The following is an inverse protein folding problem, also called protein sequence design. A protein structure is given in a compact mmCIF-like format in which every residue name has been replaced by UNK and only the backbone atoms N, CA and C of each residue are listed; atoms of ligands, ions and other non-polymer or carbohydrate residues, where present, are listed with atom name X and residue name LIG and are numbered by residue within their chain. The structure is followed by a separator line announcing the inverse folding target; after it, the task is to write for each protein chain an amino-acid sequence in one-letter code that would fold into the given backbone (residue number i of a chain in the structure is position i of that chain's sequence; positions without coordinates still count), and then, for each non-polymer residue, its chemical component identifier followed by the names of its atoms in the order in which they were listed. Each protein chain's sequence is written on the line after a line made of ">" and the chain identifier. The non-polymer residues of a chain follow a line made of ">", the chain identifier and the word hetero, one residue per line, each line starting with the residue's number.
data_IF_937016018449
#
_entry.id   IF_937016018449
#
_cell.length_a   1.000
_cell.length_b   1.000
_cell.length_c   1.000
_cell.angle_alpha   90.00
_cell.angle_beta   90.00
_cell.angle_gamma   90.00
#
_symmetry.space_group_name_H-M   'P 1'
#
loop_
_entity.id
_entity.type
_entity.pdbx_description
1 polymer ?
#
# COMPACT_ATOMS: atom_id res chain seq x y z
N UNK A 1 18.15 9.97 -13.29
CA UNK A 1 17.03 10.37 -11.79
C UNK A 1 15.74 9.54 -12.71
N UNK A 2 14.71 8.76 -12.04
CA UNK A 2 14.17 7.68 -12.59
C UNK A 2 12.85 8.79 -12.54
N UNK A 3 11.95 8.67 -13.87
CA UNK A 3 11.32 9.59 -14.30
C UNK A 3 9.92 9.07 -13.53
N UNK A 4 9.13 10.63 -13.76
CA UNK A 4 7.49 10.22 -13.10
C UNK A 4 6.99 8.93 -13.37
N UNK A 5 7.05 8.57 -15.04
CA UNK A 5 6.55 7.42 -15.28
C UNK A 5 7.20 5.99 -15.11
N UNK A 6 8.67 5.87 -14.53
CA UNK A 6 9.06 5.39 -14.01
C UNK A 6 8.62 4.92 -12.65
N UNK A 7 8.11 5.58 -12.07
CA UNK A 7 7.78 5.95 -10.51
C UNK A 7 6.69 5.39 -10.39
N UNK A 8 5.64 5.80 -10.87
CA UNK A 8 4.34 5.24 -11.53
C UNK A 8 4.23 3.88 -12.01
N UNK A 9 5.05 3.09 -12.31
CA UNK A 9 5.02 1.80 -12.83
C UNK A 9 5.81 0.76 -11.65
N UNK A 10 6.91 1.83 -11.57
CA UNK A 10 7.02 1.01 -9.81
C UNK A 10 6.39 0.65 -8.83
N UNK A 11 5.68 1.96 -8.48
CA UNK A 11 4.29 1.89 -7.52
C UNK A 11 3.36 1.16 -7.67
N UNK A 12 2.77 1.03 -8.91
CA UNK A 12 1.59 0.05 -9.34
C UNK A 12 2.30 -1.54 -9.38
N UNK A 13 3.30 -1.63 -9.62
CA UNK A 13 3.71 -3.14 -9.66
C UNK A 13 3.93 -3.56 -8.54
N UNK A 14 5.34 -2.75 -7.58
CA UNK A 14 4.90 -3.02 -6.18
C UNK A 14 3.40 -3.28 -5.15
N UNK A 15 2.48 -2.55 -5.22
CA UNK A 15 1.12 -2.49 -5.05
C UNK A 15 0.56 -3.74 -5.31
N UNK A 16 0.74 -4.25 -6.68
CA UNK A 16 0.31 -5.57 -7.32
C UNK A 16 0.92 -6.82 -6.44
N UNK A 17 2.22 -6.78 -6.20
CA UNK A 17 3.08 -7.81 -6.10
C UNK A 17 2.91 -7.61 -4.11
N UNK A 18 2.78 -6.43 -3.86
CA UNK A 18 2.34 -6.16 -2.28
C UNK A 18 1.28 -7.21 -1.67
N UNK A 19 0.28 -6.54 -2.14
CA UNK A 19 -1.45 -6.51 -2.30
C UNK A 19 -1.02 -8.35 -2.62
N UNK A 20 -0.59 -9.00 -3.76
CA UNK A 20 -0.55 -10.72 -3.90
C UNK A 20 0.02 -11.07 -2.52
N UNK A 21 1.07 -10.97 -2.43
CA UNK A 21 1.57 -11.22 -0.59
C UNK A 21 0.70 -11.46 0.37
N UNK A 22 0.10 -10.10 0.35
CA UNK A 22 -1.22 -10.11 1.09
C UNK A 22 -2.07 -10.79 1.68
N UNK A 23 -2.42 -10.82 0.27
CA UNK A 23 -3.92 -11.85 0.10
C UNK A 23 -3.45 -13.39 -0.04
N UNK A 24 -2.87 -14.02 -0.68
CA UNK A 24 -2.29 -15.30 -0.91
C UNK A 24 -1.57 -15.80 0.06
N UNK A 25 -0.50 -15.00 0.79
CA UNK A 25 -0.10 -15.42 1.86
C UNK A 25 0.02 -14.55 3.13
N UNK A 26 -0.75 -14.27 3.92
CA UNK A 26 -1.21 -13.48 5.16
C UNK A 26 -0.57 -13.76 6.14
N UNK A 27 0.18 -15.23 6.14
CA UNK A 27 0.86 -15.96 7.46
C UNK A 27 2.53 -15.18 7.45
N UNK A 28 2.69 -15.15 6.36
CA UNK A 28 3.86 -14.55 5.61
C UNK A 28 3.80 -13.21 6.28
N UNK A 29 2.92 -12.58 5.25
CA UNK A 29 2.85 -10.98 5.52
C UNK A 29 3.28 -10.42 7.31
N UNK A 30 2.22 -10.89 7.96
CA UNK A 30 1.87 -11.10 9.40
C UNK A 30 3.38 -11.43 10.55
N UNK A 31 4.02 -12.51 9.65
CA UNK A 31 5.40 -12.66 10.20
C UNK A 31 6.39 -11.66 10.02
N UNK A 32 6.78 -11.41 8.60
CA UNK A 32 7.60 -9.87 8.29
C UNK A 32 7.29 -8.95 9.76
N UNK A 33 6.22 -8.22 9.77
CA UNK A 33 5.75 -7.47 10.50
C UNK A 33 5.47 -7.74 11.79
N UNK A 34 5.68 -8.82 12.43
CA UNK A 34 5.81 -9.45 13.60
C UNK A 34 4.38 -8.99 14.45
N UNK A 35 3.31 -9.44 13.36
CA UNK A 35 1.72 -8.98 13.99
C UNK A 35 1.74 -10.91 14.54
N UNK A 36 0.54 -11.11 15.84
CA UNK A 36 0.35 -12.41 15.66
C UNK A 36 -0.43 -12.84 14.84
N UNK A 37 -0.43 -14.67 14.33
CA UNK A 37 -1.03 -15.09 13.49
C UNK A 37 -2.15 -15.50 14.06
N UNK A 38 -3.42 -14.48 14.06
CA UNK A 38 -5.29 -14.54 14.05
C UNK A 38 -5.60 -14.77 13.06
N UNK A 39 -6.56 -15.57 13.07
CA UNK A 39 -7.61 -15.96 11.84
C UNK A 39 -8.44 -14.47 11.81
N UNK A 40 -8.92 -13.91 12.39
CA UNK A 40 -9.47 -12.47 12.43
C UNK A 40 -8.66 -11.44 11.61
N UNK A 41 -7.72 -10.84 12.26
CA UNK A 41 -6.19 -10.72 11.22
C UNK A 41 -5.68 -10.61 10.14
N UNK A 42 -5.87 -12.32 9.55
CA UNK A 42 -5.45 -12.93 8.09
C UNK A 42 -6.60 -12.52 7.35
N UNK A 43 -7.75 -12.94 7.82
CA UNK A 43 -8.93 -12.08 6.88
C UNK A 43 -8.90 -10.44 6.65
N UNK A 44 -8.31 -9.91 7.62
CA UNK A 44 -8.64 -8.45 7.11
C UNK A 44 -7.40 -8.20 6.19
N UNK A 45 -5.87 -8.69 6.64
CA UNK A 45 -4.80 -8.91 5.80
C UNK A 45 -5.38 -9.15 4.37
N UNK A 46 -5.78 -9.89 4.27
CA UNK A 46 -6.24 -10.42 2.46
C UNK A 46 -7.26 -9.51 1.88
N UNK A 47 -8.33 -8.99 2.82
CA UNK A 47 -8.79 -7.74 2.18
C UNK A 47 -8.52 -6.55 2.11
N UNK A 48 -7.30 -6.19 3.10
CA UNK A 48 -6.21 -5.06 2.40
C UNK A 48 -5.17 -5.25 1.24
N UNK A 49 -4.81 -6.51 1.44
CA UNK A 49 -4.26 -7.12 0.02
C UNK A 49 -4.63 -6.94 -1.21
N UNK A 50 -5.94 -7.32 -1.46
CA UNK A 50 -7.12 -7.45 -2.38
C UNK A 50 -7.15 -5.76 -3.25
N UNK A 51 -7.47 -5.16 -1.68
CA UNK A 51 -7.96 -3.67 -2.34
C UNK A 51 -6.51 -3.03 -2.97
N UNK A 52 -5.25 -3.03 -2.22
CA UNK A 52 -3.86 -2.76 -2.54
C UNK A 52 -3.76 -3.40 -3.75
N UNK A 53 -3.49 -4.67 -4.53
CA UNK A 53 -3.56 -4.76 -5.55
C UNK A 53 -4.18 -4.47 -6.87
N UNK A 54 -5.29 -4.68 -6.56
CA UNK A 54 -6.53 -4.07 -7.34
C UNK A 54 -6.00 -2.38 -7.65
N UNK A 55 -5.64 -1.42 -6.43
CA UNK A 55 -5.51 0.27 -7.02
C UNK A 55 -4.10 0.16 -8.04
N UNK A 56 -3.30 -0.82 -7.11
CA UNK A 56 -2.22 -0.89 -8.40
C UNK A 56 -2.20 -1.64 -10.03
N UNK A 57 -2.89 -2.22 -9.86
CA UNK A 57 -3.65 -2.92 -11.19
C UNK A 57 -4.21 -2.16 -12.33
N UNK A 58 -5.33 -0.68 -11.51
CA UNK A 58 -5.72 -0.03 -11.71
C UNK A 58 -4.67 1.30 -12.45
N UNK A 59 -3.34 1.43 -12.38
CA UNK A 59 -2.76 2.12 -12.86
C UNK A 59 -1.93 1.49 -14.17
N UNK A 60 -2.02 0.64 -14.12
CA UNK A 60 -1.64 0.09 -15.48
C UNK A 60 -3.10 0.16 -16.61
N UNK A 61 -4.23 0.00 -15.81
CA UNK A 61 -5.55 -0.72 -16.70
C UNK A 61 -6.12 1.20 -17.30
N UNK A 62 -5.84 2.37 -16.68
CA UNK A 62 -6.42 3.23 -16.68
C UNK A 62 -6.06 4.21 -17.92
N UNK A 63 -6.80 4.53 -18.76
CA UNK A 63 -6.06 5.48 -19.82
C UNK A 63 -6.49 6.83 -19.70
N UNK A 64 -5.68 7.69 -20.09
CA UNK A 64 -5.79 9.30 -20.04
C UNK A 64 -4.54 9.37 -18.40
N UNK A 65 -4.17 10.79 -18.46
CA UNK A 65 -3.93 11.21 -17.88
C UNK A 65 -4.14 11.57 -16.45
N UNK A 66 -5.64 12.15 -16.59
CA UNK A 66 -6.18 13.21 -15.63
C UNK A 66 -6.65 11.68 -14.81
N UNK A 67 -7.32 10.59 -15.42
CA UNK A 67 -8.15 9.62 -14.50
C UNK A 67 -6.41 8.43 -13.54
N UNK A 68 -5.93 9.04 -13.81
CA UNK A 68 -4.33 8.37 -13.27
C UNK A 68 -3.66 9.30 -12.37
N UNK A 69 -4.08 10.66 -12.83
CA UNK A 69 -3.78 11.34 -11.49
C UNK A 69 -4.54 11.26 -10.29
N UNK A 70 -5.86 11.38 -10.65
CA UNK A 70 -6.70 11.59 -9.88
C UNK A 70 -6.89 9.94 -9.10
N UNK A 71 -6.29 8.78 -8.93
CA UNK A 71 -6.51 7.56 -8.89
C UNK A 71 -5.05 7.96 -7.66
N UNK A 72 -3.89 8.09 -8.57
CA UNK A 72 -2.56 8.45 -7.66
C UNK A 72 -2.92 8.95 -6.60
N UNK A 73 -3.22 10.70 -6.47
CA UNK A 73 -3.99 11.30 -5.46
C UNK A 73 -4.42 10.85 -4.75
N UNK A 74 -6.02 10.06 -4.67
CA UNK A 74 -6.64 9.52 -4.06
C UNK A 74 -6.02 7.76 -3.02
N UNK A 75 -5.07 7.73 -3.71
CA UNK A 75 -4.30 6.42 -3.21
C UNK A 75 -3.39 7.00 -2.06
N UNK A 76 -2.51 7.97 -2.38
CA UNK A 76 -1.70 8.74 -1.62
C UNK A 76 -2.07 9.24 -0.43
N UNK A 77 -3.56 9.83 -0.84
CA UNK A 77 -4.45 9.97 0.78
C UNK A 77 -4.92 9.09 1.49
N UNK A 78 -5.38 8.16 0.88
CA UNK A 78 -5.42 6.64 1.81
C UNK A 78 -4.03 6.10 2.47
N UNK A 79 -2.74 6.38 1.73
CA UNK A 79 -1.77 5.27 2.44
C UNK A 79 -1.55 6.55 3.35
N UNK A 80 -1.51 7.59 3.55
CA UNK A 80 -1.49 8.81 4.70
C UNK A 80 -2.05 8.48 5.48
N UNK A 81 -3.40 8.41 5.59
CA UNK A 81 -4.26 7.92 6.48
C UNK A 81 -4.11 7.09 7.26
N UNK A 82 -4.01 6.03 6.45
CA UNK A 82 -3.59 4.43 7.20
C UNK A 82 -1.85 4.33 7.66
N UNK A 83 -1.10 5.39 7.70
CA UNK A 83 0.19 5.67 7.98
C UNK A 83 -0.29 6.29 9.53
N UNK A 84 -0.94 7.25 9.45
CA UNK A 84 -1.02 8.15 10.86
C UNK A 84 -2.29 6.99 11.70
N UNK A 85 -3.40 6.37 11.01
CA UNK A 85 -4.41 5.55 11.79
C UNK A 85 -3.06 4.11 12.60
N UNK A 86 -2.05 3.63 11.60
CA UNK A 86 -1.28 2.48 12.15
C UNK A 86 -0.25 3.07 13.29
N UNK A 87 0.37 4.53 13.20
CA UNK A 87 1.36 5.26 14.16
C UNK A 87 0.77 4.98 15.03
N UNK A 88 -0.67 5.71 15.55
CA UNK A 88 -1.55 6.06 16.65
C UNK A 88 -2.31 4.53 16.88
N UNK A 89 -2.14 4.03 16.29
CA UNK A 89 -2.85 2.53 17.37
C UNK A 89 -1.91 2.25 18.66
N UNK A 90 -2.87 1.80 19.57
CA UNK A 90 -2.34 1.01 20.66
C UNK A 90 -2.61 -0.58 21.13
N UNK A 91 -1.58 -0.98 21.66
CA UNK A 91 -2.16 -2.30 21.61
C UNK A 91 -1.37 -3.32 20.56
N UNK A 92 -0.77 -2.44 19.62
CA UNK A 92 -0.44 -3.04 18.37
C UNK A 92 1.17 -3.05 18.77
N UNK A 93 1.69 -4.07 18.01
CA UNK A 93 3.38 -4.78 18.02
C UNK A 93 3.91 -3.35 17.88
N UNK A 94 5.11 -2.92 18.47
CA UNK A 94 5.94 -1.60 17.58
C UNK A 94 6.60 -1.76 16.50
N UNK A 95 7.03 -3.58 16.73
CA UNK A 95 7.35 -3.41 14.98
C UNK A 95 6.29 -3.45 13.77
N UNK A 96 5.32 -3.55 14.42
CA UNK A 96 4.24 -4.20 13.29
C UNK A 96 3.78 -2.40 13.22
N UNK A 97 3.49 -1.60 14.37
CA UNK A 97 3.69 -0.30 14.13
C UNK A 97 4.48 0.59 13.18
N UNK A 98 5.98 0.64 13.21
CA UNK A 98 6.60 1.34 12.34
C UNK A 98 6.65 0.53 11.05
N UNK A 99 7.01 -0.28 11.20
CA UNK A 99 7.09 -1.07 9.46
C UNK A 99 5.61 -0.71 8.94
N UNK A 100 4.43 -0.92 9.53
CA UNK A 100 3.20 -0.27 8.88
C UNK A 100 3.24 0.94 8.60
N UNK A 101 3.59 1.68 9.69
CA UNK A 101 3.13 2.93 9.03
C UNK A 101 4.36 3.80 8.21
N UNK A 102 5.33 3.16 7.75
CA UNK A 102 6.69 3.34 7.14
C UNK A 102 5.93 2.91 5.48
N UNK A 103 5.50 1.70 5.57
CA UNK A 103 5.67 1.14 4.60
C UNK A 103 4.26 1.86 4.02
N UNK A 104 3.18 2.22 4.39
CA UNK A 104 1.66 3.22 3.69
C UNK A 104 2.65 4.88 3.54
N UNK A 105 3.39 5.24 4.55
CA UNK A 105 4.26 6.60 4.33
C UNK A 105 4.91 6.39 3.03
N UNK A 106 5.42 5.44 3.04
CA UNK A 106 6.46 5.56 1.40
C UNK A 106 5.38 5.31 0.48
N UNK A 107 4.32 4.38 0.59
CA UNK A 107 3.39 5.17 -0.75
C UNK A 107 3.02 5.80 -0.91
N UNK A 108 2.53 6.40 0.09
CA UNK A 108 1.95 7.70 0.13
C UNK A 108 2.51 9.03 -0.76
N UNK A 109 4.48 9.08 -0.11
CA UNK A 109 5.15 9.84 -0.70
C UNK A 109 5.39 9.54 -2.36
N UNK A 110 5.49 8.09 -2.56
CA UNK A 110 5.71 7.36 -4.02
C UNK A 110 4.81 7.90 -4.78
N UNK A 111 3.19 8.23 -4.41
CA UNK A 111 2.48 8.36 -5.56
C UNK A 111 2.00 9.34 -5.61
N UNK A 112 2.17 10.58 -4.06
CA UNK A 112 2.33 11.94 -4.22
C UNK A 112 2.97 12.76 -5.66
N UNK A 113 4.72 12.06 -5.21
CA UNK A 113 5.19 12.62 -5.97
C UNK A 113 4.98 12.19 -7.47
N UNK A 114 4.84 11.15 -7.86
CA UNK A 114 4.14 10.29 -9.11
C UNK A 114 3.38 11.39 -9.63
N UNK A 115 2.48 12.34 -9.19
CA UNK A 115 0.64 12.88 -9.35
C UNK A 115 1.02 14.02 -9.47
N UNK A 116 2.35 15.10 -8.88
CA UNK A 116 2.75 16.13 -9.20
C UNK A 116 3.29 16.77 -10.46
N UNK A 117 4.15 15.68 -11.40
CA UNK A 117 4.72 15.99 -12.45
C UNK A 117 3.79 15.80 -13.30
#
# INVERSE_FOLDING_TARGET
>A
MAGAGDIEKAVGAGSVAFGAVATLSPRLFLGMYGVPDEASVRTMTRLWGTRTAVLGALLFALEGTQNRQRLMTMSAAMNAADALMVAAARGIPARARVLGSLTSAAFAGALAYASNQ
#
